data_IF_364541024235
#
_entry.id   IF_364541024235
#
_cell.length_a   1.000
_cell.length_b   1.000
_cell.length_c   1.000
_cell.angle_alpha   90.00
_cell.angle_beta   90.00
_cell.angle_gamma   90.00
#
_symmetry.space_group_name_H-M   'P 1'
#
loop_
_entity.id
_entity.type
_entity.pdbx_description
1 polymer ?
#
# COMPACT_ATOMS: atom_id res chain seq x y z
N UNK A 1 6.84 -10.47 -13.43
CA UNK A 1 7.04 -8.90 -13.94
C UNK A 1 7.95 -8.60 -13.25
N UNK A 2 8.70 -8.48 -12.11
CA UNK A 2 9.65 -8.06 -11.20
C UNK A 2 11.16 -8.55 -12.48
N UNK A 3 11.32 -9.64 -12.42
CA UNK A 3 12.74 -9.62 -13.40
C UNK A 3 12.71 -8.65 -14.81
N UNK A 4 11.80 -8.32 -15.30
CA UNK A 4 11.71 -7.30 -16.28
C UNK A 4 11.94 -5.50 -15.78
N UNK A 5 11.24 -5.30 -14.81
CA UNK A 5 11.46 -4.39 -14.17
C UNK A 5 12.25 -3.99 -13.00
N UNK A 6 13.37 -4.93 -13.19
CA UNK A 6 14.72 -4.19 -12.17
C UNK A 6 15.57 -3.62 -13.79
N UNK A 7 16.07 -3.79 -14.67
CA UNK A 7 15.92 -3.52 -15.93
C UNK A 7 15.57 -2.70 -17.27
N UNK A 8 14.26 -2.97 -16.79
CA UNK A 8 13.22 -1.88 -17.38
C UNK A 8 12.24 -1.32 -16.25
N UNK A 9 11.68 -0.55 -17.54
CA UNK A 9 10.68 0.51 -16.93
C UNK A 9 9.48 0.63 -17.67
N UNK A 10 8.49 0.14 -16.71
CA UNK A 10 7.03 -0.37 -16.46
C UNK A 10 6.03 1.00 -16.38
N UNK A 11 4.82 1.15 -17.28
CA UNK A 11 3.81 1.73 -16.48
C UNK A 11 2.86 1.10 -16.86
N UNK A 12 1.94 1.82 -15.75
CA UNK A 12 0.68 1.14 -15.65
C UNK A 12 -0.12 1.68 -15.65
N UNK A 13 -1.49 1.80 -16.09
CA UNK A 13 -2.89 3.03 -16.36
C UNK A 13 -3.52 1.96 -15.99
N UNK A 14 -5.11 2.54 -15.12
CA UNK A 14 -6.52 2.59 -15.20
C UNK A 14 -6.83 1.08 -16.22
N UNK A 15 -7.62 0.38 -16.06
CA UNK A 15 -8.11 0.23 -17.22
C UNK A 15 -9.61 0.90 -18.24
N UNK A 16 -8.77 1.29 -19.36
CA UNK A 16 -10.19 2.40 -20.33
C UNK A 16 -11.82 2.07 -19.72
N UNK A 17 -12.18 1.17 -19.34
CA UNK A 17 -13.51 0.73 -18.92
C UNK A 17 -13.68 1.46 -17.76
N UNK A 18 -12.65 2.32 -17.21
CA UNK A 18 -12.90 3.42 -15.83
C UNK A 18 -13.48 4.61 -16.11
N UNK A 19 -14.34 4.76 -16.76
CA UNK A 19 -15.38 6.24 -17.52
C UNK A 19 -15.75 7.51 -16.05
N UNK A 20 -14.86 6.97 -14.66
CA UNK A 20 -15.60 7.74 -13.51
C UNK A 20 -14.47 8.07 -12.86
N UNK A 21 -13.26 7.94 -13.29
CA UNK A 21 -12.09 8.87 -13.24
C UNK A 21 -11.01 7.60 -10.86
N UNK A 22 -11.49 6.79 -11.40
CA UNK A 22 -11.48 6.12 -10.56
C UNK A 22 -9.77 5.60 -10.21
N UNK A 23 -9.32 5.79 -9.40
CA UNK A 23 -7.47 4.78 -8.78
C UNK A 23 -7.87 3.54 -8.90
N UNK A 24 -6.63 2.78 -9.07
CA UNK A 24 -6.54 1.56 -9.33
C UNK A 24 -5.88 1.36 -7.66
N UNK A 25 -5.87 0.31 -6.94
CA UNK A 25 -4.84 0.18 -6.34
C UNK A 25 -2.82 -0.09 -6.20
N UNK A 26 -2.13 0.66 -5.76
CA UNK A 26 -1.09 0.96 -6.71
C UNK A 26 -0.15 0.10 -5.76
N UNK A 27 -0.50 -0.37 -4.58
CA UNK A 27 0.12 -1.61 -3.61
C UNK A 27 0.61 -3.04 -4.41
N UNK A 28 -0.49 -3.52 -4.88
CA UNK A 28 0.47 -4.75 -6.09
C UNK A 28 1.04 -4.33 -7.09
N UNK A 29 0.74 -3.47 -7.70
CA UNK A 29 1.35 -2.92 -8.64
C UNK A 29 3.12 -2.54 -8.50
N UNK A 30 3.36 -1.62 -7.45
CA UNK A 30 4.65 -1.62 -6.84
C UNK A 30 5.27 -2.68 -6.53
N UNK A 31 4.57 -3.10 -5.66
CA UNK A 31 4.86 -4.61 -5.13
C UNK A 31 5.58 -5.72 -6.28
N UNK A 32 4.95 -5.64 -7.24
CA UNK A 32 5.39 -6.03 -8.60
C UNK A 32 6.43 -5.63 -9.05
N UNK A 33 7.09 -4.59 -8.85
CA UNK A 33 7.71 -4.10 -9.47
C UNK A 33 8.12 -2.61 -9.85
N UNK A 34 6.79 -2.17 -10.59
CA UNK A 34 5.92 -1.47 -11.42
C UNK A 34 6.64 0.05 -10.81
N UNK A 35 7.28 0.84 -11.67
CA UNK A 35 7.97 2.30 -11.58
C UNK A 35 6.87 3.06 -11.20
N UNK A 36 6.01 3.19 -12.34
CA UNK A 36 5.19 4.22 -12.78
C UNK A 36 3.39 3.56 -12.96
N UNK A 37 3.36 3.99 -11.89
CA UNK A 37 1.55 3.55 -11.57
C UNK A 37 0.99 5.42 -11.99
N UNK A 38 -0.39 5.24 -13.31
CA UNK A 38 -0.76 6.63 -14.11
C UNK A 38 -1.99 6.00 -12.79
N UNK A 39 -2.16 7.31 -11.94
CA UNK A 39 -3.11 7.68 -10.92
C UNK A 39 -3.89 8.85 -11.80
N UNK A 40 -5.50 9.55 -11.63
CA UNK A 40 -5.79 10.42 -11.37
C UNK A 40 -6.13 11.51 -10.12
N UNK A 41 -4.31 12.05 -10.42
CA UNK A 41 -4.76 13.19 -9.39
C UNK A 41 -5.27 13.95 -8.94
N UNK A 42 -6.18 14.82 -9.65
CA UNK A 42 -7.71 15.10 -9.68
C UNK A 42 -8.73 14.56 -8.17
N UNK A 43 -8.40 13.19 -8.35
CA UNK A 43 -9.36 12.34 -7.72
C UNK A 43 -8.81 12.46 -5.88
N UNK A 44 -8.97 12.98 -5.22
CA UNK A 44 -8.90 12.52 -3.62
C UNK A 44 -9.69 11.44 -3.16
N UNK A 45 -8.44 10.23 -3.40
CA UNK A 45 -9.01 9.15 -2.97
C UNK A 45 -7.73 8.40 -2.35
N UNK A 46 -7.76 6.85 -1.27
CA UNK A 46 -7.09 6.43 -1.29
C UNK A 46 -6.01 6.21 -2.04
N UNK A 47 -5.71 5.58 -3.31
CA UNK A 47 -4.20 5.29 -4.13
C UNK A 47 -3.61 6.96 -4.17
N UNK A 48 -4.45 8.04 -4.56
CA UNK A 48 -4.11 9.28 -4.16
C UNK A 48 -2.73 9.83 -3.06
N UNK A 49 -3.64 9.41 -1.84
CA UNK A 49 -3.06 9.42 -0.82
C UNK A 49 -1.94 8.44 -0.84
N UNK A 50 -2.21 7.32 -0.75
CA UNK A 50 -0.84 6.73 -0.80
C UNK A 50 0.22 6.80 -1.77
N UNK A 51 0.08 7.21 -2.65
CA UNK A 51 0.96 8.27 -3.97
C UNK A 51 2.02 8.87 -3.22
N UNK A 52 0.77 10.22 -2.32
CA UNK A 52 0.97 11.62 -1.77
C UNK A 52 2.78 10.70 -0.94
N UNK A 53 1.90 10.03 -0.08
CA UNK A 53 2.77 9.30 1.17
C UNK A 53 3.94 8.74 1.02
N UNK A 54 4.42 7.77 -0.20
CA UNK A 54 5.19 6.95 -0.79
C UNK A 54 6.23 7.99 -1.52
N UNK A 55 5.89 8.82 -1.99
CA UNK A 55 6.45 10.15 -3.25
C UNK A 55 7.10 11.40 -1.94
N UNK A 56 6.59 11.78 -0.67
CA UNK A 56 7.21 12.51 0.21
C UNK A 56 8.36 12.10 0.55
N UNK A 57 8.52 10.40 0.71
CA UNK A 57 10.14 10.00 0.60
C UNK A 57 11.12 10.46 -0.16
N UNK A 58 12.28 10.71 0.20
CA UNK A 58 13.76 11.39 -0.54
C UNK A 58 13.20 12.56 -1.15
N UNK A 59 12.64 13.68 0.37
CA UNK A 59 12.20 14.76 -0.07
C UNK A 59 11.49 15.31 -0.72
N UNK A 60 10.71 14.57 -1.50
CA UNK A 60 9.47 14.58 -2.61
C UNK A 60 10.04 14.88 -4.13
N UNK A 61 11.01 14.60 -4.13
CA UNK A 61 11.56 14.48 -5.17
C UNK A 61 10.81 13.66 -6.45
N UNK A 62 10.20 12.85 -6.01
CA UNK A 62 9.37 12.35 -7.41
C UNK A 62 10.01 10.90 -7.35
N UNK A 63 10.80 10.54 -7.02
CA UNK A 63 11.58 9.39 -7.04
C UNK A 63 11.79 8.58 -5.69
N UNK A 64 11.71 7.43 -5.31
CA UNK A 64 12.22 6.59 -4.61
C UNK A 64 12.65 5.50 -4.88
N UNK A 65 13.93 4.75 -4.13
CA UNK A 65 14.84 3.99 -4.35
C UNK A 65 14.12 2.34 -4.07
N UNK A 66 13.90 1.92 -4.89
CA UNK A 66 12.78 0.11 -5.26
C UNK A 66 14.04 -0.22 -3.60
N UNK A 67 13.57 -1.31 -2.98
CA UNK A 67 14.24 -2.64 -1.76
C UNK A 67 15.00 -2.96 -2.49
N UNK A 68 16.47 -3.62 -2.09
CA UNK A 68 17.09 -3.96 -2.88
C UNK A 68 17.16 -5.50 -3.50
N UNK A 69 16.30 -6.18 -2.91
CA UNK A 69 15.23 -7.32 -2.93
C UNK A 69 14.35 -7.38 -4.45
N UNK A 70 13.79 -6.18 -5.00
CA UNK A 70 13.65 -5.78 -6.09
C UNK A 70 14.11 -5.48 -7.13
N UNK A 71 15.47 -4.74 -6.91
CA UNK A 71 16.54 -4.52 -7.68
C UNK A 71 17.53 -5.57 -8.15
N UNK A 72 17.94 -6.72 -6.96
CA UNK A 72 18.73 -7.40 -7.75
C UNK A 72 17.66 -8.57 -8.50
N UNK A 73 18.13 -9.65 -9.18
CA UNK A 73 17.38 -11.08 -9.73
C UNK A 73 17.48 -11.76 -8.32
N UNK A 74 16.80 -11.41 -7.60
CA UNK A 74 16.18 -12.32 -6.67
C UNK A 74 15.30 -13.08 -6.94
N UNK A 75 15.98 -14.99 -6.40
CA UNK A 75 15.42 -15.52 -6.94
C UNK A 75 13.91 -16.14 -6.42
N UNK A 76 13.53 -14.99 -5.75
CA UNK A 76 12.07 -15.06 -4.63
C UNK A 76 11.56 -14.12 -4.24
N UNK A 77 11.11 -13.14 -4.91
CA UNK A 77 10.06 -12.69 -4.54
C UNK A 77 8.36 -12.61 -4.98
N UNK A 78 7.36 -12.23 -3.26
CA UNK A 78 8.21 -11.85 -2.29
C UNK A 78 9.31 -12.74 -1.45
N UNK A 79 10.16 -11.59 -0.69
CA UNK A 79 10.91 -12.55 0.32
C UNK A 79 10.34 -13.32 1.30
N UNK A 80 10.98 -14.83 1.89
CA UNK A 80 10.15 -15.08 2.72
C UNK A 80 10.76 -13.95 4.35
N UNK A 81 9.10 -14.16 5.45
CA UNK A 81 9.13 -12.99 5.96
C UNK A 81 10.03 -13.59 7.18
N UNK A 82 11.05 -13.65 7.12
CA UNK A 82 12.41 -14.03 8.16
C UNK A 82 12.32 -13.79 9.62
N UNK A 83 11.92 -12.32 9.42
CA UNK A 83 11.79 -11.34 10.37
C UNK A 83 10.02 -10.79 10.81
N UNK A 84 9.53 -10.98 11.54
CA UNK A 84 8.10 -10.16 11.92
C UNK A 84 8.45 -8.84 13.19
N UNK A 85 8.21 -7.76 12.63
CA UNK A 85 8.05 -6.63 13.99
C UNK A 85 7.10 -6.29 13.65
N UNK A 86 6.45 -6.28 15.00
CA UNK A 86 5.56 -5.63 15.52
C UNK A 86 5.28 -4.30 16.74
N UNK A 87 4.74 -3.59 16.21
CA UNK A 87 4.82 -2.18 16.24
C UNK A 87 3.31 -2.30 16.98
N UNK A 88 2.62 -1.38 18.09
CA UNK A 88 1.54 -1.14 18.87
C UNK A 88 1.27 -0.20 18.96
N UNK A 89 0.43 1.01 17.94
CA UNK A 89 -0.07 2.61 18.16
C UNK A 89 -1.11 2.27 18.75
N UNK A 90 -1.09 3.62 19.85
CA UNK A 90 -2.26 3.51 20.80
C UNK A 90 -2.26 5.08 20.78
N UNK A 91 -3.49 5.06 19.88
CA UNK A 91 -3.67 6.97 19.75
C UNK A 91 -4.16 7.31 20.95
N UNK A 92 -3.21 8.19 21.99
CA UNK A 92 -3.22 9.08 23.10
C UNK A 92 -4.55 10.22 23.43
N UNK A 93 -4.53 10.96 22.30
CA UNK A 93 -4.95 11.87 22.30
C UNK A 93 -5.13 12.56 20.81
N UNK A 94 -6.43 13.12 20.09
CA UNK A 94 -6.32 14.04 18.99
C UNK A 94 -7.08 15.60 19.35
N UNK A 95 -6.54 16.52 18.75
CA UNK A 95 -6.82 18.15 19.04
C UNK A 95 -6.93 18.36 17.75
N UNK A 96 -8.03 19.59 17.53
CA UNK A 96 -8.37 20.31 16.01
C UNK A 96 -8.93 19.54 15.10
N UNK A 97 -9.78 18.08 15.58
CA UNK A 97 -9.43 17.73 14.04
C UNK A 97 -10.45 18.36 13.13
N UNK A 98 -10.10 18.38 11.95
CA UNK A 98 -10.87 19.26 10.37
C UNK A 98 -12.53 18.70 11.14
N UNK A 99 -13.86 19.99 10.64
CA UNK A 99 -15.03 19.47 10.25
C UNK A 99 -15.26 18.94 9.18
N UNK A 100 -16.35 17.90 9.30
CA UNK A 100 -16.97 17.03 8.71
C UNK A 100 -17.19 17.32 7.33
N UNK A 101 -16.84 18.52 6.96
CA UNK A 101 -17.28 19.24 5.49
C UNK A 101 -16.34 19.63 4.78
N UNK A 102 -14.84 19.25 5.32
CA UNK A 102 -13.67 19.54 3.99
C UNK A 102 -13.31 18.35 3.42
N UNK A 103 -12.41 18.25 2.36
CA UNK A 103 -12.10 17.89 1.37
C UNK A 103 -11.48 16.35 2.05
N UNK A 104 -12.76 15.07 2.34
CA UNK A 104 -12.34 14.14 2.40
C UNK A 104 -12.07 13.66 1.23
N UNK A 105 -11.11 11.99 1.47
CA UNK A 105 -10.78 10.98 0.35
C UNK A 105 -12.35 10.39 0.20
N UNK A 106 -12.50 10.07 -1.30
CA UNK A 106 -13.78 9.40 -1.76
C UNK A 106 -12.81 7.91 -1.41
N UNK A 107 -13.31 7.16 -0.22
CA UNK A 107 -12.91 5.85 -0.12
C UNK A 107 -14.66 5.17 -0.44
N UNK A 108 -13.98 4.15 -1.30
CA UNK A 108 -15.18 3.34 -1.86
C UNK A 108 -15.52 2.40 -0.04
N UNK A 109 -16.64 2.82 0.00
CA UNK A 109 -16.98 1.74 1.88
C UNK A 109 -17.98 2.60 2.37
N UNK A 110 -18.47 1.85 3.72
CA UNK A 110 -19.86 2.54 4.11
C UNK A 110 -19.47 4.38 4.42
N UNK A 111 -20.10 5.16 4.52
CA UNK A 111 -19.69 6.83 4.71
C UNK A 111 -19.10 7.12 6.03
N UNK A 112 -18.65 6.23 6.97
CA UNK A 112 -18.09 6.36 8.31
C UNK A 112 -16.77 5.80 8.30
N UNK A 113 -16.09 5.25 7.48
CA UNK A 113 -14.47 5.11 7.68
C UNK A 113 -13.39 5.82 7.44
N UNK A 114 -13.99 7.29 7.48
CA UNK A 114 -12.73 8.19 7.17
C UNK A 114 -11.52 8.24 7.93
N UNK A 115 -11.80 7.70 9.18
CA UNK A 115 -11.54 7.57 11.15
C UNK A 115 -11.59 5.96 11.63
N UNK A 116 -12.45 5.22 10.56
CA UNK A 116 -12.38 4.01 11.27
C UNK A 116 -11.27 3.39 11.17
N UNK A 117 -10.52 2.48 12.07
CA UNK A 117 -9.26 1.35 11.61
C UNK A 117 -9.90 0.38 10.66
N UNK A 118 -8.83 0.83 9.59
CA UNK A 118 -8.94 0.30 8.30
C UNK A 118 -8.57 -1.33 8.45
N UNK A 119 -8.83 -2.37 8.26
CA UNK A 119 -7.64 -3.83 8.89
C UNK A 119 -6.98 -4.28 7.83
N UNK A 120 -7.40 -3.99 6.37
CA UNK A 120 -7.17 -3.89 5.13
C UNK A 120 -5.75 -3.65 5.10
N UNK A 121 -5.20 -2.90 5.63
CA UNK A 121 -3.70 -2.19 5.55
C UNK A 121 -3.09 -2.94 6.68
N UNK A 122 -3.38 -3.22 7.59
CA UNK A 122 -3.06 -4.12 9.21
C UNK A 122 -2.93 -5.53 8.69
N UNK A 123 -2.00 -6.01 8.72
CA UNK A 123 -2.23 -7.66 8.23
C UNK A 123 -2.53 -7.66 9.76
N UNK A 124 -3.96 -8.74 9.42
CA UNK A 124 -4.36 -9.75 10.13
C UNK A 124 -4.08 -10.40 11.35
N UNK A 125 -2.57 -10.21 12.17
CA UNK A 125 -2.08 -11.08 13.17
C UNK A 125 -3.30 -11.99 14.19
N UNK A 126 -4.57 -11.46 14.23
CA UNK A 126 -5.27 -12.88 14.80
C UNK A 126 -5.54 -13.72 14.29
N UNK A 127 -5.25 -13.94 12.55
CA UNK A 127 -5.49 -14.88 12.35
C UNK A 127 -4.07 -15.56 11.93
N UNK A 128 -3.17 -15.40 12.38
CA UNK A 128 -1.69 -15.64 12.12
C UNK A 128 -1.24 -16.15 13.65
N UNK A 129 -1.83 -15.96 14.60
CA UNK A 129 -1.96 -16.67 15.85
C UNK A 129 -2.86 -18.16 15.85
N UNK A 130 -3.76 -18.62 15.09
CA UNK A 130 -4.53 -19.73 15.05
C UNK A 130 -4.09 -20.76 14.15
N UNK A 131 -2.58 -20.49 13.82
CA UNK A 131 -1.94 -21.95 12.74
C UNK A 131 -1.71 -22.79 14.20
N UNK A 132 -2.19 -24.27 13.73
CA UNK A 132 -1.90 -25.32 14.94
C UNK A 132 -0.36 -25.32 14.61
N UNK A 133 -0.12 -25.53 16.19
CA UNK A 133 1.34 -26.21 16.54
C UNK A 133 1.40 -27.76 16.10
N UNK A 134 2.35 -27.60 15.12
CA UNK A 134 2.79 -28.79 14.59
C UNK A 134 3.20 -29.95 15.48
N UNK A 135 2.10 -31.15 15.60
CA UNK A 135 2.75 -32.56 16.67
C UNK A 135 3.80 -32.87 17.08
N UNK A 136 4.92 -32.74 17.70
CA UNK A 136 6.61 -33.22 17.66
C UNK A 136 5.96 -34.59 18.28
N UNK A 137 5.85 -35.58 16.83
CA UNK A 137 5.94 -36.97 16.96
C UNK A 137 6.95 -37.44 17.36
N UNK A 138 6.95 -38.36 18.75
CA UNK A 138 7.64 -38.83 19.54
C UNK A 138 7.99 -40.49 19.17
#
# INVERSE_FOLDING_TARGET
MQARTSRRIARIYPKGTRTKSDNLDPLPCWGAGAQMIALNLQTNDLPTQLHHALFELNGGAGYVLKPEEMLAAAPSWPPARVQLHVATLQPISLFNLPARKEDRPHLDGARRASHAYVPELSADLKAARRAPRAQKRS
#
